data_IF_956430216002
#
_entry.id   IF_956430216002
#
_cell.length_a   1.000
_cell.length_b   1.000
_cell.length_c   1.000
_cell.angle_alpha   90.00
_cell.angle_beta   90.00
_cell.angle_gamma   90.00
#
_symmetry.space_group_name_H-M   'P 1'
#
loop_
_entity.id
_entity.type
_entity.pdbx_description
1 polymer ?
#
# COMPACT_ATOMS: atom_id res chain seq x y z
N UNK A 1 11.14 -8.19 22.47
CA UNK A 1 12.18 -7.72 21.45
C UNK A 1 12.02 -6.63 21.38
N UNK A 2 12.90 -5.48 21.39
CA UNK A 2 12.36 -3.61 21.18
C UNK A 2 12.58 -3.73 19.72
N UNK A 3 11.51 -3.78 19.25
CA UNK A 3 11.45 -3.27 17.53
C UNK A 3 11.75 -1.49 17.45
N UNK A 4 12.71 -1.76 16.83
CA UNK A 4 13.43 -0.28 16.41
C UNK A 4 12.56 -0.04 14.84
N UNK A 5 11.52 1.32 14.79
CA UNK A 5 10.40 0.80 13.72
C UNK A 5 11.86 1.58 13.03
N UNK A 6 12.89 2.37 12.55
CA UNK A 6 14.05 2.79 11.95
C UNK A 6 14.47 1.82 10.82
N UNK A 7 13.76 0.43 11.20
CA UNK A 7 14.17 -0.50 10.02
C UNK A 7 13.46 -1.23 9.30
N UNK A 8 11.67 -0.34 9.65
CA UNK A 8 10.40 -1.08 8.63
C UNK A 8 10.39 0.11 7.87
N UNK A 9 10.60 -0.06 6.41
CA UNK A 9 9.85 0.47 5.32
C UNK A 9 8.31 -0.01 5.26
N UNK A 10 7.52 0.96 4.94
CA UNK A 10 5.74 0.54 4.96
C UNK A 10 5.78 1.79 3.81
N UNK A 11 4.57 1.99 3.21
CA UNK A 11 4.11 3.04 1.83
C UNK A 11 4.82 2.71 0.40
N UNK A 12 5.83 1.52 0.77
CA UNK A 12 6.06 1.68 -0.57
C UNK A 12 5.85 2.12 -1.62
N UNK A 13 4.51 1.20 -2.14
CA UNK A 13 3.73 1.78 -3.43
C UNK A 13 3.49 3.21 -3.87
N UNK A 14 3.45 3.79 -2.78
CA UNK A 14 3.11 5.49 -2.81
C UNK A 14 4.54 6.36 -2.68
N UNK A 15 5.35 5.78 -2.91
CA UNK A 15 6.64 6.01 -3.31
C UNK A 15 7.25 5.65 -4.83
N UNK A 16 7.03 4.28 -5.04
CA UNK A 16 7.91 3.72 -6.75
C UNK A 16 7.38 4.75 -7.65
N UNK A 17 8.39 5.18 -7.94
CA UNK A 17 8.47 6.23 -9.13
C UNK A 17 7.93 7.36 -9.65
N UNK A 18 8.22 8.03 -7.89
CA UNK A 18 7.55 9.39 -7.47
C UNK A 18 9.12 10.02 -6.88
N UNK A 19 9.47 11.58 -7.11
CA UNK A 19 10.51 12.18 -6.80
C UNK A 19 9.97 12.38 -5.39
N UNK A 20 10.38 13.53 -4.63
CA UNK A 20 10.88 14.22 -3.23
C UNK A 20 9.64 15.20 -3.11
N UNK A 21 9.56 16.14 -4.33
CA UNK A 21 8.32 17.09 -4.60
C UNK A 21 7.41 16.51 -5.07
N UNK A 22 7.32 15.22 -4.99
CA UNK A 22 5.81 15.00 -5.52
C UNK A 22 5.16 14.41 -4.25
N UNK A 23 5.89 14.10 -2.79
CA UNK A 23 5.31 13.13 -1.82
C UNK A 23 5.17 14.13 -0.97
N UNK A 24 3.96 14.11 -0.01
CA UNK A 24 3.69 14.73 1.47
C UNK A 24 4.52 13.90 2.19
N UNK A 25 5.53 14.35 3.23
CA UNK A 25 5.90 13.35 4.01
C UNK A 25 4.77 13.24 4.93
N UNK A 26 4.39 12.50 5.81
CA UNK A 26 3.97 11.54 6.64
C UNK A 26 4.62 11.65 8.14
N UNK A 27 3.96 12.44 8.55
CA UNK A 27 4.79 12.61 10.15
C UNK A 27 4.95 11.38 11.07
N UNK A 28 3.70 10.57 10.91
CA UNK A 28 3.75 9.03 11.25
C UNK A 28 4.95 8.20 10.52
N UNK A 29 5.55 8.05 9.34
CA UNK A 29 6.69 7.93 9.20
C UNK A 29 7.65 7.58 10.19
N UNK A 30 8.35 6.70 9.99
CA UNK A 30 9.44 5.71 10.84
C UNK A 30 10.57 5.99 10.28
N UNK A 31 10.86 6.11 8.88
CA UNK A 31 12.11 5.89 8.30
C UNK A 31 11.95 6.98 7.71
N UNK A 32 13.30 7.21 7.06
CA UNK A 32 13.92 8.57 6.39
C UNK A 32 14.57 8.32 4.84
N UNK A 33 13.76 9.29 3.91
CA UNK A 33 14.00 9.05 2.28
C UNK A 33 14.65 10.33 1.86
N UNK A 34 15.35 9.94 0.76
CA UNK A 34 15.92 11.19 0.24
C UNK A 34 16.09 11.13 -0.60
N UNK A 35 16.23 12.08 -2.31
CA UNK A 35 16.60 12.14 -3.00
C UNK A 35 18.02 11.59 -3.63
N UNK A 36 17.68 10.61 -4.85
CA UNK A 36 18.96 10.29 -5.28
C UNK A 36 18.71 10.25 -6.76
N UNK A 37 19.14 10.39 -7.68
CA UNK A 37 19.20 10.76 -9.18
C UNK A 37 17.35 10.79 -9.47
N UNK A 38 17.02 11.67 -8.83
CA UNK A 38 15.52 11.94 -8.99
C UNK A 38 14.54 10.96 -8.74
N UNK A 39 15.11 9.83 -7.83
CA UNK A 39 14.18 8.89 -6.98
C UNK A 39 14.24 8.75 -5.65
N UNK A 40 12.97 8.59 -5.12
CA UNK A 40 12.77 8.27 -3.68
C UNK A 40 13.75 7.20 -3.53
N UNK A 41 15.09 7.20 -2.50
CA UNK A 41 15.53 5.90 -1.79
C UNK A 41 15.06 5.90 0.19
N UNK A 42 15.10 4.87 0.35
CA UNK A 42 14.79 4.73 1.95
C UNK A 42 15.89 4.38 2.49
N UNK A 43 16.13 5.27 3.79
CA UNK A 43 17.67 5.06 4.59
C UNK A 43 17.23 4.25 5.51
N UNK A 44 18.12 2.91 5.95
CA UNK A 44 18.36 1.94 6.97
C UNK A 44 19.35 2.52 7.39
N UNK A 45 19.54 2.67 8.47
CA UNK A 45 20.63 2.64 9.81
C UNK A 45 20.58 1.78 10.58
N UNK A 46 22.01 0.61 9.98
CA UNK A 46 22.34 -0.33 11.11
C UNK A 46 22.52 -0.07 12.80
N UNK A 47 22.59 -0.82 13.58
CA UNK A 47 23.12 -0.98 14.92
C UNK A 47 24.40 -0.80 14.97
N UNK A 48 25.26 0.11 14.19
CA UNK A 48 26.53 0.23 13.84
C UNK A 48 27.04 1.43 13.23
N UNK A 49 25.54 2.27 12.82
CA UNK A 49 25.92 3.35 12.14
C UNK A 49 25.75 3.36 10.70
N UNK A 50 25.98 2.19 10.11
CA UNK A 50 25.98 1.55 8.99
C UNK A 50 24.86 2.33 7.87
N UNK A 51 24.72 3.28 7.28
CA UNK A 51 23.81 3.89 6.13
C UNK A 51 23.60 3.11 5.19
N UNK A 52 22.49 2.02 4.71
CA UNK A 52 21.78 1.47 3.13
C UNK A 52 21.15 1.79 2.71
N UNK A 53 21.28 2.42 1.54
CA UNK A 53 19.71 2.73 0.48
C UNK A 53 19.18 1.98 0.01
N UNK A 54 17.94 2.56 -0.01
CA UNK A 54 17.22 1.25 -1.26
C UNK A 54 16.24 2.02 -1.92
N UNK A 55 16.32 2.20 -3.09
CA UNK A 55 14.97 2.53 -3.88
C UNK A 55 13.42 1.64 -3.45
N UNK A 56 12.48 2.39 -4.05
CA UNK A 56 11.22 1.76 -3.87
C UNK A 56 11.21 0.43 -4.54
N UNK A 57 11.55 0.72 -5.88
CA UNK A 57 11.52 -0.83 -6.83
C UNK A 57 12.75 -1.92 -6.14
N UNK A 58 13.41 -1.13 -5.62
CA UNK A 58 14.31 -3.05 -4.58
C UNK A 58 13.34 -3.01 -3.57
N UNK A 59 12.57 -2.18 -2.73
CA UNK A 59 11.84 -2.46 -1.77
C UNK A 59 10.72 -3.27 -2.09
N UNK A 60 10.29 -3.42 -3.49
CA UNK A 60 9.05 -3.76 -4.04
C UNK A 60 9.44 -5.38 -4.52
N UNK A 61 10.43 -5.37 -5.41
CA UNK A 61 10.95 -6.28 -5.62
C UNK A 61 10.93 -7.25 -4.81
N UNK A 62 11.98 -6.74 -3.62
CA UNK A 62 12.04 -7.65 -2.29
C UNK A 62 10.50 -8.17 -1.99
N UNK A 63 9.83 -7.41 -1.76
CA UNK A 63 8.47 -8.24 -1.30
C UNK A 63 8.02 -8.93 -2.11
N UNK A 64 8.09 -8.84 -3.75
CA UNK A 64 7.61 -9.65 -4.78
C UNK A 64 8.19 -11.12 -4.97
N UNK A 65 9.56 -10.83 -4.22
CA UNK A 65 9.99 -12.07 -4.30
C UNK A 65 10.08 -13.21 -3.20
N UNK A 66 9.53 -12.55 -1.62
CA UNK A 66 8.72 -12.89 -1.11
C UNK A 66 7.44 -14.23 -0.87
N UNK A 67 6.66 -13.21 -1.83
CA UNK A 67 5.52 -13.64 -2.34
C UNK A 67 5.51 -14.61 -3.27
N UNK A 68 6.46 -14.56 -4.41
CA UNK A 68 6.52 -15.75 -5.39
C UNK A 68 7.17 -16.60 -4.27
N UNK A 69 8.64 -16.57 -4.04
CA UNK A 69 8.56 -18.09 -2.84
C UNK A 69 8.04 -19.23 -2.00
N UNK A 70 6.78 -17.89 -1.47
CA UNK A 70 5.63 -18.08 -0.63
C UNK A 70 4.33 -19.32 -1.61
N UNK A 71 4.38 -19.03 -2.98
CA UNK A 71 3.37 -19.55 -3.38
C UNK A 71 4.26 -20.53 -4.31
N UNK A 72 5.22 -20.29 -4.80
CA UNK A 72 6.36 -21.84 -5.41
C UNK A 72 6.25 -23.18 -4.14
N UNK A 73 6.56 -22.52 -3.17
CA UNK A 73 6.84 -23.55 -2.00
C UNK A 73 5.47 -23.99 -1.59
N UNK A 74 4.13 -23.37 -1.63
CA UNK A 74 2.55 -23.76 -1.30
C UNK A 74 2.57 -24.77 -2.63
N UNK A 75 3.07 -24.40 -3.88
CA UNK A 75 2.40 -25.24 -5.10
C UNK A 75 3.16 -26.11 -5.21
N UNK A 76 4.57 -26.43 -4.72
CA UNK A 76 5.36 -26.76 -5.60
C UNK A 76 6.02 -26.90 -7.01
N UNK A 77 5.66 -25.55 -7.83
CA UNK A 77 5.85 -25.54 -8.81
C UNK A 77 6.58 -24.30 -8.94
N UNK A 78 7.31 -24.16 -10.23
CA UNK A 78 7.92 -22.67 -10.13
C UNK A 78 7.00 -21.79 -11.22
N UNK A 79 7.17 -20.32 -10.73
CA UNK A 79 6.15 -19.58 -11.51
C UNK A 79 6.69 -18.61 -12.82
N UNK A 80 6.45 -19.03 -13.97
CA UNK A 80 6.59 -18.83 -15.13
C UNK A 80 6.54 -17.11 -15.59
N UNK A 81 5.35 -16.74 -15.06
CA UNK A 81 5.18 -15.32 -15.09
C UNK A 81 3.61 -14.85 -13.95
N UNK A 82 3.48 -13.63 -14.15
CA UNK A 82 2.70 -12.40 -12.89
C UNK A 82 1.99 -11.71 -13.60
N UNK A 83 0.68 -11.89 -13.01
CA UNK A 83 -0.31 -10.20 -13.49
C UNK A 83 0.05 -9.21 -11.92
N UNK A 84 0.54 -8.10 -12.33
CA UNK A 84 0.90 -7.75 -11.08
C UNK A 84 -0.59 -6.33 -11.16
N UNK A 85 -1.08 -5.92 -10.01
CA UNK A 85 -2.03 -5.08 -10.06
C UNK A 85 -1.73 -3.98 -9.63
N UNK A 86 -2.00 -2.76 -10.07
CA UNK A 86 -1.49 -1.18 -10.31
C UNK A 86 -2.38 -0.42 -9.97
N UNK A 87 -2.46 0.68 -9.42
CA UNK A 87 -3.57 1.64 -9.33
C UNK A 87 -3.59 2.17 -10.77
N UNK A 88 -4.85 2.79 -11.51
CA UNK A 88 -5.05 2.99 -12.66
C UNK A 88 -4.40 4.17 -12.81
N UNK A 89 -4.38 5.17 -11.28
CA UNK A 89 -3.39 6.53 -11.86
C UNK A 89 -1.95 6.50 -12.17
N UNK A 90 -1.65 5.08 -11.79
CA UNK A 90 -0.09 5.12 -11.77
C UNK A 90 0.51 5.15 -13.41
N UNK A 91 1.23 6.38 -13.44
CA UNK A 91 1.90 7.30 -14.21
C UNK A 91 3.16 6.20 -15.51
N UNK A 92 3.31 6.40 -16.32
CA UNK A 92 4.53 5.54 -16.90
C UNK A 92 5.72 5.19 -16.17
N UNK A 93 6.15 6.19 -15.58
CA UNK A 93 7.43 6.14 -14.58
C UNK A 93 7.12 5.14 -13.77
N UNK A 94 6.01 5.42 -13.03
CA UNK A 94 5.94 3.97 -11.99
C UNK A 94 5.63 2.60 -12.63
N UNK A 95 4.99 2.66 -13.59
CA UNK A 95 4.33 1.55 -14.24
C UNK A 95 5.96 0.73 -14.73
N UNK A 96 6.80 1.24 -15.53
CA UNK A 96 8.53 0.75 -15.66
C UNK A 96 9.16 0.40 -14.18
N UNK A 97 8.87 1.37 -13.22
CA UNK A 97 9.59 0.92 -12.20
C UNK A 97 8.91 -0.05 -11.30
N UNK A 98 7.80 -1.03 -11.36
CA UNK A 98 6.98 -1.73 -11.11
C UNK A 98 7.38 -3.06 -12.25
N UNK A 99 7.49 -2.71 -12.75
CA UNK A 99 7.88 -4.24 -14.13
C UNK A 99 9.36 -3.92 -13.79
N UNK A 100 10.56 -3.38 -13.43
CA UNK A 100 11.73 -3.89 -13.37
C UNK A 100 11.93 -4.31 -11.80
N UNK A 101 10.67 -3.87 -10.76
CA UNK A 101 10.70 -4.51 -9.61
C UNK A 101 10.43 -5.91 -9.79
N UNK A 102 9.67 -6.52 -10.94
CA UNK A 102 9.01 -7.71 -10.70
C UNK A 102 9.89 -8.67 -11.58
N UNK A 103 10.89 -7.98 -12.73
CA UNK A 103 11.94 -8.66 -13.02
C UNK A 103 13.28 -9.17 -12.42
N UNK A 104 13.57 -7.91 -10.89
CA UNK A 104 13.95 -8.32 -10.71
C UNK A 104 13.91 -9.33 -9.09
N UNK A 105 12.56 -9.52 -8.95
CA UNK A 105 11.82 -10.88 -8.26
C UNK A 105 12.04 -11.56 -8.73
N UNK A 106 12.59 -12.36 -10.41
CA UNK A 106 12.43 -13.35 -10.91
C UNK A 106 11.22 -13.54 -11.55
N UNK A 107 10.43 -12.64 -11.25
CA UNK A 107 8.48 -13.17 -11.69
C UNK A 107 8.66 -12.55 -13.67
N UNK A 108 9.84 -11.75 -14.28
CA UNK A 108 9.50 -11.44 -15.53
C UNK A 108 9.01 -10.47 -15.86
N UNK A 109 8.44 -10.30 -16.95
CA UNK A 109 7.99 -8.75 -17.29
C UNK A 109 6.37 -9.48 -17.04
N UNK A 110 5.55 -8.39 -16.04
CA UNK A 110 4.78 -8.64 -15.72
C UNK A 110 3.47 -8.11 -16.87
N UNK A 111 2.45 -9.39 -16.50
CA UNK A 111 1.20 -7.97 -17.25
C UNK A 111 0.83 -7.11 -15.90
N UNK A 112 0.71 -6.06 -16.18
CA UNK A 112 0.24 -4.93 -14.97
C UNK A 112 -1.56 -4.62 -15.44
N UNK A 113 -1.98 -4.78 -14.52
CA UNK A 113 -3.92 -4.98 -14.29
C UNK A 113 -4.06 -3.68 -13.22
N UNK A 114 -5.08 -3.03 -13.71
CA UNK A 114 -5.45 -1.74 -13.16
C UNK A 114 -6.42 -2.79 -11.83
N UNK A 115 -5.94 -2.17 -10.90
CA UNK A 115 -6.57 -2.67 -9.31
C UNK A 115 -8.59 -2.58 -9.65
N UNK A 116 -8.97 -1.68 -10.14
CA UNK A 116 -10.72 -1.72 -10.52
C UNK A 116 -11.00 -2.74 -11.47
N UNK A 117 -10.27 -2.86 -12.69
CA UNK A 117 -10.51 -3.55 -13.48
C UNK A 117 -10.60 -5.43 -12.90
N UNK A 118 -8.49 -5.75 -12.13
CA UNK A 118 -8.75 -6.46 -11.61
C UNK A 118 -10.49 -6.92 -10.26
N UNK A 119 -11.00 -6.17 -9.71
CA UNK A 119 -11.94 -6.25 -9.22
C UNK A 119 -13.16 -6.64 -10.02
N UNK A 120 -13.41 -6.24 -10.62
CA UNK A 120 -14.56 -6.21 -12.09
C UNK A 120 -14.67 -7.51 -12.86
N UNK A 121 -13.40 -7.67 -12.80
CA UNK A 121 -12.99 -9.36 -13.48
C UNK A 121 -13.63 -10.16 -12.23
N UNK A 122 -13.28 -10.16 -11.03
CA UNK A 122 -13.63 -11.32 -10.13
C UNK A 122 -14.55 -11.09 -9.85
N UNK A 123 -15.33 -10.04 -9.58
CA UNK A 123 -16.54 -10.25 -9.55
C UNK A 123 -17.87 -10.43 -10.72
N UNK A 124 -17.09 -10.12 -11.85
CA UNK A 124 -18.10 -10.58 -13.05
C UNK A 124 -17.98 -12.31 -13.07
N UNK A 125 -16.76 -12.64 -12.91
CA UNK A 125 -16.91 -14.30 -12.64
C UNK A 125 -17.68 -14.71 -11.67
N UNK A 126 -17.58 -14.21 -10.96
CA UNK A 126 -18.45 -14.92 -9.40
C UNK A 126 -19.83 -14.81 -9.34
N UNK A 127 -20.52 -13.55 -10.10
CA UNK A 127 -21.96 -13.15 -10.12
C UNK A 127 -22.63 -13.60 -11.83
N UNK A 128 -22.25 -14.09 -12.61
CA UNK A 128 -22.88 -13.60 -13.59
C UNK A 128 -23.63 -12.29 -14.05
N UNK A 129 -23.24 -11.46 -14.49
CA UNK A 129 -23.54 -9.98 -14.13
C UNK A 129 -24.45 -10.32 -15.90
N UNK A 130 -25.77 -9.68 -15.60
CA UNK A 130 -26.26 -9.48 -17.03
C UNK A 130 -25.90 -8.95 -17.80
N UNK A 131 -25.58 -9.00 -19.04
CA UNK A 131 -24.97 -8.09 -20.48
C UNK A 131 -26.38 -6.70 -20.10
N UNK A 132 -25.38 -5.36 -20.23
CA UNK A 132 -26.34 -4.37 -20.28
C UNK A 132 -25.88 -3.67 -18.85
N UNK A 133 -25.57 -4.27 -17.67
CA UNK A 133 -25.98 -3.91 -16.32
C UNK A 133 -24.46 -2.75 -16.07
N UNK A 134 -24.70 -1.99 -15.59
CA UNK A 134 -24.06 -0.57 -14.38
C UNK A 134 -23.54 -1.43 -13.21
N UNK A 135 -22.27 -1.14 -13.16
CA UNK A 135 -21.71 -1.80 -11.76
C UNK A 135 -20.55 -0.67 -11.80
N UNK A 136 -21.11 -0.41 -10.04
CA UNK A 136 -20.02 0.65 -9.31
C UNK A 136 -19.17 -0.15 -8.65
N UNK A 137 -17.67 0.16 -8.62
CA UNK A 137 -16.89 -0.50 -7.89
C UNK A 137 -16.83 1.03 -6.72
N UNK A 138 -16.57 0.54 -5.88
CA UNK A 138 -15.73 1.16 -4.52
C UNK A 138 -14.51 0.67 -3.63
N UNK A 139 -13.47 1.23 -4.31
CA UNK A 139 -12.10 0.72 -3.62
C UNK A 139 -11.62 1.57 -2.57
N UNK A 140 -11.93 1.46 -1.24
CA UNK A 140 -11.31 2.09 0.22
C UNK A 140 -10.21 1.08 0.49
N UNK A 141 -8.90 1.30 -0.20
CA UNK A 141 -7.76 1.08 0.48
C UNK A 141 -7.30 1.20 2.08
N UNK A 142 -5.88 0.80 1.84
CA UNK A 142 -4.88 1.91 3.10
C UNK A 142 -4.67 2.99 2.77
N UNK A 143 -4.90 3.64 1.48
CA UNK A 143 -4.32 4.91 1.14
C UNK A 143 -4.52 5.32 0.09
N UNK A 144 -5.71 4.38 -0.76
CA UNK A 144 -6.18 5.42 -1.96
C UNK A 144 -7.52 4.87 -2.03
N UNK A 145 -8.42 5.18 -2.63
CA UNK A 145 -9.74 5.35 -2.67
C UNK A 145 -10.02 5.29 -4.56
N UNK A 146 -10.58 4.45 -5.12
CA UNK A 146 -10.80 4.41 -6.19
C UNK A 146 -12.27 3.93 -6.03
N UNK A 147 -13.08 4.73 -7.17
CA UNK A 147 -14.42 4.70 -7.72
C UNK A 147 -14.73 4.38 -9.11
N UNK A 148 -14.94 3.21 -9.70
CA UNK A 148 -15.26 3.22 -11.16
C UNK A 148 -16.64 2.57 -11.28
N UNK A 149 -17.18 3.69 -12.59
CA UNK A 149 -18.47 3.08 -13.08
C UNK A 149 -18.10 2.41 -14.12
N UNK A 150 -17.94 1.11 -14.31
CA UNK A 150 -18.44 0.06 -15.43
C UNK A 150 -20.05 -0.35 -16.00
N UNK A 151 -19.80 -0.43 -17.55
CA UNK A 151 -21.43 -1.04 -18.01
C UNK A 151 -20.38 -2.68 -18.71
N UNK A 152 -21.05 -3.78 -18.27
CA UNK A 152 -21.03 -5.22 -19.16
C UNK A 152 -22.04 -5.20 -20.34
N UNK A 153 -20.92 -5.08 -21.56
CA UNK A 153 -21.31 -5.43 -22.78
C UNK A 153 -20.55 -6.44 -23.53
N UNK A 154 -21.71 -7.10 -24.08
CA UNK A 154 -20.90 -8.49 -24.50
C UNK A 154 -20.35 -9.33 -23.41
N UNK A 155 -20.03 -9.65 -22.78
CA UNK A 155 -19.49 -10.28 -21.81
C UNK A 155 -18.00 -9.53 -21.41
N UNK A 156 -17.79 -8.32 -21.90
CA UNK A 156 -16.56 -6.88 -21.77
C UNK A 156 -17.28 -6.48 -21.07
N UNK A 157 -16.15 -6.06 -20.37
CA UNK A 157 -16.20 -4.80 -18.82
C UNK A 157 -15.73 -2.90 -19.35
N UNK A 158 -17.01 -2.76 -19.97
CA UNK A 158 -16.53 -0.83 -20.57
C UNK A 158 -16.71 -0.37 -19.44
N UNK A 159 -15.20 0.41 -18.94
CA UNK A 159 -15.17 1.33 -17.64
C UNK A 159 -15.93 2.29 -18.61
N UNK A 160 -16.62 3.31 -17.91
CA UNK A 160 -17.29 4.70 -18.24
C UNK A 160 -17.07 6.11 -17.61
N UNK A 161 -16.35 5.79 -15.74
CA UNK A 161 -16.17 6.58 -15.44
C UNK A 161 -15.24 6.33 -14.08
N UNK A 162 -14.25 6.62 -14.45
CA UNK A 162 -12.84 6.22 -13.22
C UNK A 162 -12.15 7.13 -12.25
N UNK A 163 -12.37 7.29 -11.03
CA UNK A 163 -12.06 8.64 -10.05
C UNK A 163 -11.88 8.14 -8.88
N UNK A 164 -10.82 9.24 -8.43
CA UNK A 164 -10.20 8.81 -7.47
C UNK A 164 -9.59 9.57 -6.32
N UNK A 165 -9.04 9.11 -5.19
CA UNK A 165 -8.77 9.94 -4.26
C UNK A 165 -6.82 9.37 -3.75
N UNK A 166 -5.88 9.86 -3.97
CA UNK A 166 -4.62 8.87 -4.24
C UNK A 166 -4.12 9.06 -2.99
N UNK A 167 -4.68 9.98 -1.61
CA UNK A 167 -4.60 10.74 -0.30
C UNK A 167 -5.36 10.36 0.84
N UNK A 168 -6.26 9.48 0.09
CA UNK A 168 -7.36 8.51 1.59
C UNK A 168 -7.36 7.62 1.53
N UNK A 169 -7.54 6.73 2.38
CA UNK A 169 -8.00 5.54 3.02
C UNK A 169 -7.53 5.15 4.69
N UNK A 170 -7.70 3.77 4.52
CA UNK A 170 -7.68 3.39 6.16
C UNK A 170 -6.98 4.28 6.70
N UNK A 171 -5.21 4.62 6.14
CA UNK A 171 -4.47 5.27 7.69
C UNK A 171 -4.33 6.47 7.88
N UNK A 172 -6.02 7.20 7.25
CA UNK A 172 -5.69 8.69 7.58
C UNK A 172 -6.94 8.31 8.81
N UNK A 173 -8.18 7.14 8.65
CA UNK A 173 -8.74 7.21 9.88
C UNK A 173 -7.75 6.71 11.03
N UNK A 174 -6.76 5.50 11.06
CA UNK A 174 -5.79 5.43 11.83
C UNK A 174 -4.93 6.73 12.52
N UNK A 175 -4.79 7.60 11.51
CA UNK A 175 -4.26 9.18 12.08
C UNK A 175 -5.35 9.91 12.90
N UNK A 176 -6.42 9.98 12.47
CA UNK A 176 -7.68 10.61 13.39
C UNK A 176 -7.89 9.83 14.83
N UNK A 177 -7.69 8.27 15.06
CA UNK A 177 -7.06 7.62 16.33
C UNK A 177 -6.20 8.15 17.20
N UNK A 178 -5.12 7.95 16.42
CA UNK A 178 -3.44 8.38 16.94
C UNK A 178 -3.65 9.43 17.50
N UNK A 179 -4.38 10.52 16.90
CA UNK A 179 -4.19 12.02 17.40
C UNK A 179 -5.06 12.06 18.50
N UNK A 180 -6.41 11.42 18.67
CA UNK A 180 -7.21 11.40 19.38
C UNK A 180 -6.62 10.78 20.72
N UNK A 181 -5.54 9.98 20.69
CA UNK A 181 -5.34 9.31 21.87
C UNK A 181 -4.18 9.64 22.26
N UNK A 182 -3.31 10.43 21.33
CA UNK A 182 -2.33 10.72 21.92
C UNK A 182 -2.91 12.59 22.78
N UNK A 183 -4.05 13.11 22.55
CA UNK A 183 -4.16 14.68 23.12
C UNK A 183 -4.79 13.89 24.60
N UNK A 184 -5.44 12.46 24.40
CA UNK A 184 -5.74 12.01 26.22
C UNK A 184 -4.81 11.75 26.71
N UNK A 185 -3.86 11.00 26.34
CA UNK A 185 -2.49 10.84 27.12
C UNK A 185 -1.52 11.97 27.15
N UNK A 186 -1.65 13.02 26.06
CA UNK A 186 -0.89 14.37 27.00
C UNK A 186 -1.51 14.55 28.01
N UNK A 187 -3.29 14.95 27.75
CA UNK A 187 -4.19 15.55 28.85
C UNK A 187 -3.87 15.09 30.71
N UNK A 188 -4.20 13.72 30.26
CA UNK A 188 -4.24 12.69 31.46
C UNK A 188 -3.00 12.41 32.00
N UNK A 189 -1.48 12.44 31.28
CA UNK A 189 -0.64 11.58 32.04
C UNK A 189 0.44 12.51 31.21
N UNK A 190 0.16 13.83 30.93
CA UNK A 190 1.67 14.92 30.48
C UNK A 190 2.28 13.92 29.53
N UNK A 191 2.44 12.88 28.93
CA UNK A 191 2.91 12.26 27.89
C UNK A 191 2.53 12.72 26.44
N UNK A 192 3.76 13.28 25.84
CA UNK A 192 3.62 13.44 23.96
C UNK A 192 4.03 12.58 23.60
N UNK A 193 3.24 11.17 22.87
CA UNK A 193 3.49 10.04 22.11
C UNK A 193 4.67 9.96 21.24
N UNK A 194 4.16 10.97 20.13
CA UNK A 194 5.19 11.38 19.20
C UNK A 194 6.52 11.98 19.31
N UNK A 195 6.76 12.87 20.75
CA UNK A 195 8.45 12.84 21.07
C UNK A 195 8.77 11.64 21.37
N UNK A 196 8.21 10.33 21.63
CA UNK A 196 9.20 9.15 22.39
C UNK A 196 9.03 8.00 21.09
N UNK A 197 10.02 7.13 21.54
CA UNK A 197 10.10 5.95 20.88
C UNK A 197 8.77 5.02 20.93
N UNK A 198 7.62 4.95 21.83
CA UNK A 198 6.05 4.59 21.42
C UNK A 198 5.15 5.05 20.53
N UNK A 199 5.56 5.67 19.62
CA UNK A 199 4.78 6.09 18.46
C UNK A 199 4.11 5.21 17.90
N UNK A 200 5.28 4.29 17.40
CA UNK A 200 4.99 3.29 16.36
C UNK A 200 4.37 2.11 16.78
N UNK A 201 4.06 2.04 18.57
CA UNK A 201 3.07 1.43 19.55
C UNK A 201 1.77 1.70 19.62
N UNK A 202 1.33 2.70 19.15
CA UNK A 202 0.39 3.79 19.24
C UNK A 202 -0.33 3.67 18.40
N UNK A 203 0.66 3.44 17.06
CA UNK A 203 0.36 3.56 15.61
C UNK A 203 -0.59 1.78 15.57
N UNK A 204 0.21 0.89 15.69
CA UNK A 204 0.20 -0.82 15.89
C UNK A 204 -1.74 -0.44 16.72
N UNK A 205 -1.86 0.18 17.59
CA UNK A 205 -2.49 -0.49 18.76
C UNK A 205 -3.90 -0.02 18.38
N UNK A 206 -3.69 1.44 17.27
CA UNK A 206 -5.34 1.91 16.67
C UNK A 206 -5.06 1.50 15.32
N UNK A 207 -4.16 0.64 14.59
CA UNK A 207 -4.81 0.03 13.51
C UNK A 207 -5.74 -1.17 14.20
N UNK A 208 -5.00 -2.21 15.13
CA UNK A 208 -5.69 -3.31 15.60
C UNK A 208 -7.43 -2.84 16.58
N UNK A 209 -7.42 -1.68 17.00
CA UNK A 209 -8.76 -0.95 17.66
C UNK A 209 -10.00 -1.05 16.34
N UNK A 210 -9.43 -0.35 15.00
CA UNK A 210 -9.70 -0.13 13.85
C UNK A 210 -10.63 -1.11 13.92
N UNK A 211 -9.67 -2.43 13.25
CA UNK A 211 -10.05 -3.72 12.50
C UNK A 211 -11.05 -4.33 13.65
N UNK A 212 -10.76 -4.30 15.52
CA UNK A 212 -12.03 -5.12 16.07
C UNK A 212 -13.29 -3.77 15.97
N UNK A 213 -13.15 -2.85 16.03
CA UNK A 213 -14.64 -1.95 15.83
C UNK A 213 -15.39 -2.20 15.03
N UNK A 214 -14.96 -2.89 13.30
CA UNK A 214 -15.59 -3.11 12.38
C UNK A 214 -15.80 -4.50 12.68
N UNK A 215 -16.03 -5.41 13.71
CA UNK A 215 -16.83 -6.61 13.86
C UNK A 215 -17.64 -6.45 15.17
N UNK A 216 -16.53 -5.36 15.98
CA UNK A 216 -17.38 -5.66 17.75
C UNK A 216 -17.46 -3.87 18.04
N UNK A 217 -18.43 -3.51 18.28
CA UNK A 217 -18.67 -1.52 18.44
C UNK A 217 -18.10 -1.85 19.91
N UNK A 218 -18.14 -2.49 21.07
CA UNK A 218 -17.98 -2.56 22.30
C UNK A 218 -16.43 -2.87 23.03
N UNK A 219 -15.63 -2.77 21.77
CA UNK A 219 -14.03 -2.89 21.51
C UNK A 219 -13.95 -1.91 22.34
N UNK A 220 -13.24 -1.92 23.86
CA UNK A 220 -12.31 -1.00 24.30
C UNK A 220 -11.25 -0.73 24.28
#
# INVERSE_FOLDING_TARGET
>A
MEINPAFYAFDVKRLIGKELNEIVVDPLWTFSVINYCEQIYFLFEDKYRFTKTRSAAYISSYLLKEIKRKVEEFQGLILDGVVVTVPSSFTEKQKQEMIHASGNAGCGVPYLLPEPIAALIAYSYETNIPNGSITLLFDLGGGTTDICISKIVENEIKVLIEMGDQFLGGKDFDKLLINHFNSILKKRYELDVFATNKKFRLMIKCQEIKHTLSVNMDAK
#
